data_IF_003187802344
#
_entry.id   IF_003187802344
#
_cell.length_a   1.000
_cell.length_b   1.000
_cell.length_c   1.000
_cell.angle_alpha   90.00
_cell.angle_beta   90.00
_cell.angle_gamma   90.00
#
_symmetry.space_group_name_H-M   'P 1'
#
loop_
_entity.id
_entity.type
_entity.pdbx_description
1 polymer ?
#
# COMPACT_ATOMS: atom_id res chain seq x y z
N UNK A 1 34.19 32.52 42.29
CA UNK A 1 34.42 32.87 40.60
C UNK A 1 33.80 31.46 39.55
N UNK A 2 32.89 31.82 39.17
CA UNK A 2 32.68 31.40 37.64
C UNK A 2 31.87 29.73 38.03
N UNK A 3 31.02 29.34 38.21
CA UNK A 3 29.72 28.45 37.88
C UNK A 3 30.36 28.02 36.52
N UNK A 4 30.61 26.69 36.33
CA UNK A 4 30.52 25.94 34.42
C UNK A 4 29.40 25.37 34.15
N UNK A 5 28.46 25.93 33.15
CA UNK A 5 27.85 26.05 32.07
C UNK A 5 26.58 24.76 32.38
N UNK A 6 25.16 25.06 32.55
CA UNK A 6 24.59 24.34 31.68
C UNK A 6 24.39 24.31 30.07
N UNK A 7 24.57 23.00 29.45
CA UNK A 7 24.36 23.11 28.03
C UNK A 7 23.15 22.48 27.93
N UNK A 8 22.27 23.62 27.48
CA UNK A 8 21.27 24.07 27.01
C UNK A 8 21.28 23.51 25.34
N UNK A 9 20.66 22.20 25.11
CA UNK A 9 20.34 21.38 23.84
C UNK A 9 19.25 22.12 23.13
N UNK A 10 19.02 22.91 22.56
CA UNK A 10 18.57 24.04 21.39
C UNK A 10 17.41 23.14 20.75
N UNK A 11 16.57 23.46 20.87
CA UNK A 11 15.53 22.82 19.63
C UNK A 11 15.71 24.02 18.33
N UNK A 12 16.54 22.39 17.64
CA UNK A 12 17.08 23.19 15.84
C UNK A 12 15.37 23.17 14.99
N UNK A 13 15.43 24.59 14.68
CA UNK A 13 13.98 24.94 13.37
C UNK A 13 14.79 25.02 12.43
N UNK A 14 14.31 23.93 11.23
CA UNK A 14 15.00 24.16 10.06
C UNK A 14 16.17 22.69 9.67
N UNK A 15 15.85 21.95 9.00
CA UNK A 15 16.60 21.22 7.89
C UNK A 15 17.48 20.25 8.07
N UNK A 16 17.11 19.22 9.41
CA UNK A 16 18.15 17.82 9.55
C UNK A 16 17.04 16.80 9.01
N UNK A 17 16.86 16.47 7.83
CA UNK A 17 16.09 15.22 7.50
C UNK A 17 16.95 14.01 8.16
N UNK A 18 17.22 13.42 8.98
CA UNK A 18 18.24 11.85 8.95
C UNK A 18 16.95 11.19 8.30
N UNK A 19 17.17 10.49 7.61
CA UNK A 19 16.79 9.62 6.33
C UNK A 19 16.77 8.94 7.52
N UNK A 20 15.57 7.89 8.13
CA UNK A 20 15.10 6.63 9.07
C UNK A 20 15.14 5.61 8.55
N UNK A 21 16.49 5.42 8.02
CA UNK A 21 16.80 3.57 7.06
C UNK A 21 16.07 2.79 8.59
N UNK A 22 15.36 1.81 8.25
CA UNK A 22 14.94 0.57 8.75
C UNK A 22 13.67 0.87 9.32
N UNK A 23 12.37 1.34 9.23
CA UNK A 23 11.19 1.83 9.50
C UNK A 23 10.43 1.09 8.50
N UNK A 24 9.99 -0.04 8.86
CA UNK A 24 8.83 -0.90 7.53
C UNK A 24 7.53 -0.16 7.85
N UNK A 25 6.77 0.70 7.05
CA UNK A 25 5.58 1.06 6.62
C UNK A 25 4.72 0.12 6.25
N UNK A 26 2.99 -0.03 6.69
CA UNK A 26 1.92 -0.91 5.77
C UNK A 26 2.07 -0.40 4.84
N UNK A 27 1.97 -0.76 3.69
CA UNK A 27 0.99 -0.51 2.27
C UNK A 27 -0.49 -0.68 2.76
N UNK A 28 -0.98 0.60 1.99
CA UNK A 28 -2.90 0.64 2.49
C UNK A 28 -3.52 -0.22 1.60
N UNK A 29 -3.34 -0.78 0.64
CA UNK A 29 -3.62 -1.43 -0.26
C UNK A 29 -3.68 -3.19 0.58
N UNK A 30 -2.55 -3.12 -0.06
CA UNK A 30 -2.19 -5.00 0.31
C UNK A 30 -1.93 -5.27 1.74
N UNK A 31 -1.46 -4.64 2.59
CA UNK A 31 -1.06 -4.78 3.69
C UNK A 31 0.69 -5.36 4.17
N UNK A 32 1.37 -5.05 2.77
CA UNK A 32 2.31 -5.98 3.12
C UNK A 32 3.19 -4.24 3.91
N UNK A 33 4.48 -5.08 4.37
CA UNK A 33 5.03 -4.30 4.95
C UNK A 33 6.40 -3.63 3.75
N UNK A 34 6.76 -2.54 4.10
CA UNK A 34 7.56 -1.37 2.93
C UNK A 34 8.53 -0.76 3.77
N UNK A 35 9.82 -0.83 3.15
CA UNK A 35 10.70 0.22 3.78
C UNK A 35 10.14 1.69 3.72
N UNK A 36 10.35 2.52 5.01
CA UNK A 36 10.01 3.92 4.94
C UNK A 36 10.26 4.84 3.51
N UNK A 37 11.71 4.58 3.05
CA UNK A 37 12.22 5.08 2.02
C UNK A 37 12.11 3.95 0.50
N UNK A 38 11.22 3.43 0.83
CA UNK A 38 10.56 3.32 -0.70
C UNK A 38 10.34 4.10 -1.78
N UNK A 39 10.58 3.78 -3.32
CA UNK A 39 10.16 5.05 -3.78
C UNK A 39 9.23 5.05 -4.63
N UNK A 40 8.10 3.75 -4.11
CA UNK A 40 6.75 3.68 -4.28
C UNK A 40 6.13 4.88 -3.65
N UNK A 41 6.37 6.21 -4.03
CA UNK A 41 5.14 7.14 -2.72
C UNK A 41 4.08 7.61 -3.65
N UNK A 42 3.18 8.07 -2.73
CA UNK A 42 2.22 9.10 -3.58
C UNK A 42 1.33 9.84 -2.31
N UNK A 43 1.48 10.93 -2.32
CA UNK A 43 0.99 12.16 -1.00
C UNK A 43 -0.48 12.07 -1.70
N UNK A 44 -1.32 12.24 -0.54
CA UNK A 44 -3.14 11.87 -0.53
C UNK A 44 -3.39 12.67 0.09
N UNK A 45 -4.63 13.52 0.28
CA UNK A 45 -5.13 14.13 1.66
C UNK A 45 -4.10 14.65 2.67
N UNK A 46 -3.04 15.18 2.21
CA UNK A 46 -1.83 15.68 2.88
C UNK A 46 -1.31 14.45 4.04
N UNK A 47 -1.66 12.81 3.30
CA UNK A 47 -0.33 11.56 3.78
C UNK A 47 0.17 11.40 2.73
N UNK A 48 1.64 10.74 3.15
CA UNK A 48 2.32 10.60 2.14
C UNK A 48 2.23 8.78 2.69
N UNK A 49 1.76 8.16 1.79
CA UNK A 49 1.50 6.66 1.52
C UNK A 49 2.74 5.80 0.91
N UNK A 50 2.87 4.59 1.25
CA UNK A 50 4.16 4.21 0.92
C UNK A 50 3.35 2.94 0.29
N UNK A 51 3.90 2.08 -0.77
CA UNK A 51 3.62 1.08 -1.59
C UNK A 51 4.59 -0.42 -1.82
N UNK A 52 4.16 -1.04 -1.87
CA UNK A 52 5.30 -2.40 -2.04
C UNK A 52 5.51 -2.36 -3.39
N UNK A 53 4.47 -2.06 -4.37
CA UNK A 53 5.21 -2.40 -6.04
C UNK A 53 4.55 -0.75 -6.43
N UNK A 54 5.04 -0.90 -8.00
CA UNK A 54 4.85 0.60 -9.03
C UNK A 54 3.15 0.02 -9.26
N UNK A 55 2.96 -1.54 -9.06
CA UNK A 55 1.33 -1.45 -9.35
C UNK A 55 0.50 -1.03 -8.38
N UNK A 56 0.46 -1.25 -7.18
CA UNK A 56 -0.14 -1.08 -5.97
C UNK A 56 -0.29 0.59 -6.02
N UNK A 57 1.31 1.81 -6.23
CA UNK A 57 0.90 2.62 -6.35
C UNK A 57 0.00 3.16 -7.44
N UNK A 58 -0.15 2.54 -8.60
CA UNK A 58 -0.57 2.99 -9.40
C UNK A 58 -2.16 2.71 -9.25
N UNK A 59 -2.61 1.68 -8.61
CA UNK A 59 -3.95 1.16 -8.81
C UNK A 59 -4.66 2.18 -7.56
N UNK A 60 -3.67 2.27 -6.28
CA UNK A 60 -4.49 3.24 -5.68
C UNK A 60 -4.64 5.00 -5.87
N UNK A 61 -3.64 5.27 -7.17
CA UNK A 61 -3.70 6.54 -8.25
C UNK A 61 -4.78 6.44 -8.59
N UNK A 62 -5.28 5.71 -9.36
CA UNK A 62 -6.69 5.68 -10.03
C UNK A 62 -7.76 5.82 -8.95
N UNK A 63 -7.50 4.52 -8.26
CA UNK A 63 -8.86 4.54 -7.03
C UNK A 63 -9.22 5.43 -6.74
N UNK A 64 -8.32 6.50 -6.01
CA UNK A 64 -8.59 7.89 -5.47
C UNK A 64 -8.86 8.73 -6.56
N UNK A 65 -8.78 8.62 -7.43
CA UNK A 65 -8.99 9.62 -8.66
C UNK A 65 -10.15 9.14 -9.03
N UNK A 66 -10.93 7.96 -8.71
CA UNK A 66 -12.56 8.15 -9.11
C UNK A 66 -12.67 7.21 -10.36
N UNK A 67 -11.66 5.79 -10.33
CA UNK A 67 -11.50 5.15 -11.25
C UNK A 67 -11.88 3.58 -10.67
N UNK A 68 -12.32 2.58 -11.58
CA UNK A 68 -12.57 2.12 -10.77
C UNK A 68 -11.58 0.67 -10.94
N UNK A 69 -10.77 0.15 -10.33
CA UNK A 69 -9.81 -0.45 -10.45
C UNK A 69 -10.25 -2.21 -10.30
N UNK A 70 -9.92 -3.35 -11.14
CA UNK A 70 -10.27 -4.75 -10.68
C UNK A 70 -9.57 -5.05 -9.44
N UNK A 71 -10.11 -5.74 -8.53
CA UNK A 71 -9.33 -5.96 -6.79
C UNK A 71 -9.60 -4.98 -5.99
N UNK A 72 -9.47 -3.71 -6.27
CA UNK A 72 -10.00 -2.77 -5.59
C UNK A 72 -10.90 -2.48 -4.98
N UNK A 73 -11.79 -2.41 -3.08
CA UNK A 73 -12.98 -2.63 -2.84
C UNK A 73 -12.60 -1.40 -2.01
N UNK A 74 -13.73 -0.58 -2.28
CA UNK A 74 -13.93 0.75 -1.62
C UNK A 74 -14.61 0.60 -0.24
N UNK A 75 -14.25 1.10 1.06
CA UNK A 75 -14.74 1.04 2.24
C UNK A 75 -14.58 1.97 2.84
N UNK A 76 -16.05 2.09 3.96
CA UNK A 76 -16.05 3.32 4.51
C UNK A 76 -15.67 3.11 5.76
N UNK A 77 -14.72 4.37 6.35
CA UNK A 77 -14.17 4.72 8.00
C UNK A 77 -15.25 3.99 9.08
N UNK A 78 -16.67 4.54 8.83
CA UNK A 78 -17.44 4.43 9.49
C UNK A 78 -18.60 3.71 9.65
N UNK A 79 -18.84 3.47 8.77
CA UNK A 79 -19.91 1.99 8.53
C UNK A 79 -19.33 1.09 7.52
N UNK A 80 -19.18 -0.16 7.90
CA UNK A 80 -18.53 -1.16 7.53
C UNK A 80 -19.70 -2.21 6.32
N UNK A 81 -20.92 -1.24 6.34
CA UNK A 81 -21.82 -2.30 5.66
C UNK A 81 -21.97 -0.73 4.12
N UNK A 82 -20.92 0.31 4.14
CA UNK A 82 -20.35 0.85 3.02
C UNK A 82 -19.67 0.56 2.39
N UNK A 83 -19.67 -0.62 2.47
CA UNK A 83 -18.57 -1.07 1.68
C UNK A 83 -19.04 -1.13 -0.05
N UNK A 84 -18.06 -0.91 -1.22
CA UNK A 84 -18.57 -0.78 -2.56
C UNK A 84 -17.43 -1.19 -3.68
N UNK A 85 -17.92 -1.74 -4.47
CA UNK A 85 -16.70 -2.40 -5.97
C UNK A 85 -16.96 -1.32 -6.61
N UNK A 86 -17.45 0.22 -6.67
CA UNK A 86 -17.31 1.47 -7.28
C UNK A 86 -16.43 2.38 -6.61
N UNK A 87 -15.66 2.67 -7.26
CA UNK A 87 -15.14 4.38 -6.60
C UNK A 87 -16.54 5.23 -6.03
N UNK A 88 -16.13 6.23 -5.28
CA UNK A 88 -17.52 6.99 -4.81
C UNK A 88 -17.67 7.67 -3.79
N UNK A 89 -18.70 7.92 -3.27
CA UNK A 89 -19.46 8.26 -1.85
C UNK A 89 -20.30 6.73 -1.09
N UNK A 90 -19.88 7.06 0.61
CA UNK A 90 -20.72 5.86 0.86
C UNK A 90 -22.34 6.21 1.20
N UNK A 91 -22.83 5.30 0.42
CA UNK A 91 -24.52 5.63 0.16
C UNK A 91 -24.80 5.56 1.42
N UNK A 92 -24.32 5.07 2.98
CA UNK A 92 -24.87 5.42 4.37
C UNK A 92 -24.61 6.59 4.57
N UNK A 93 -23.55 7.14 4.54
CA UNK A 93 -22.83 8.68 5.43
C UNK A 93 -22.82 9.87 4.27
N UNK A 94 -22.16 9.62 2.69
CA UNK A 94 -21.82 10.34 1.89
C UNK A 94 -20.43 10.78 1.69
N UNK A 95 -19.46 10.09 2.81
CA UNK A 95 -18.25 10.28 2.70
C UNK A 95 -17.75 9.49 2.03
N UNK A 96 -16.67 9.74 1.31
CA UNK A 96 -15.97 9.75 0.01
C UNK A 96 -14.87 8.10 0.53
N UNK A 97 -15.04 7.16 0.00
CA UNK A 97 -14.38 5.79 0.37
C UNK A 97 -13.31 5.89 0.09
N UNK A 98 -12.56 4.52 0.92
CA UNK A 98 -10.80 4.48 0.55
C UNK A 98 -10.63 3.18 0.11
N UNK A 99 -10.16 3.46 -0.95
CA UNK A 99 -9.77 2.40 -1.77
C UNK A 99 -8.37 1.05 -0.97
N UNK A 100 -9.64 -0.09 -0.81
CA UNK A 100 -8.80 -0.88 -0.04
C UNK A 100 -8.19 -2.48 -1.07
N UNK A 101 -7.09 -2.88 -1.05
CA UNK A 101 -7.30 -4.13 -1.97
C UNK A 101 -8.86 -5.54 -1.36
N UNK A 102 -9.30 -5.84 -2.03
CA UNK A 102 -10.24 -6.97 -2.25
C UNK A 102 -9.53 -8.19 -2.05
N UNK A 103 -9.61 -8.74 -1.14
CA UNK A 103 -8.98 -10.48 -0.97
C UNK A 103 -9.70 -11.40 -1.54
N UNK A 104 -11.07 -10.77 -1.93
CA UNK A 104 -12.13 -12.04 -2.84
C UNK A 104 -11.64 -11.73 -4.24
N UNK A 105 -11.16 -11.25 -4.63
CA UNK A 105 -10.76 -11.14 -6.84
C UNK A 105 -9.66 -9.88 -6.99
N UNK A 106 -8.89 -10.89 -7.53
CA UNK A 106 -7.81 -9.91 -8.59
C UNK A 106 -6.47 -9.77 -8.37
N UNK A 107 -5.72 -10.66 -7.48
CA UNK A 107 -5.02 -11.55 -7.96
C UNK A 107 -4.63 -12.47 -7.80
N UNK A 108 -4.46 -13.68 -8.76
CA UNK A 108 -4.17 -15.02 -8.74
C UNK A 108 -2.84 -14.45 -8.34
N UNK A 109 -2.57 -15.14 -7.26
CA UNK A 109 -0.96 -15.51 -6.86
C UNK A 109 -0.07 -15.98 -7.90
N UNK A 110 0.00 -14.76 -8.66
CA UNK A 110 1.80 -15.75 -9.54
C UNK A 110 2.54 -16.25 -8.93
N UNK A 111 2.21 -17.36 -8.68
CA UNK A 111 3.10 -18.43 -8.25
C UNK A 111 3.87 -18.93 -9.30
N UNK A 112 4.86 -18.46 -9.69
CA UNK A 112 5.48 -18.59 -11.30
C UNK A 112 6.66 -20.06 -10.67
N UNK A 113 6.27 -21.16 -10.25
CA UNK A 113 7.32 -22.15 -9.72
C UNK A 113 7.08 -23.71 -10.91
N UNK A 114 7.72 -22.92 -12.24
CA UNK A 114 7.93 -23.85 -13.46
C UNK A 114 8.45 -25.17 -13.00
N UNK A 115 7.75 -26.45 -12.78
CA UNK A 115 8.38 -27.80 -12.58
C UNK A 115 8.46 -28.44 -13.37
N UNK A 116 9.09 -28.66 -14.77
CA UNK A 116 9.01 -29.62 -16.31
C UNK A 116 8.99 -31.21 -15.85
N UNK A 117 7.87 -31.99 -15.77
CA UNK A 117 8.12 -33.68 -15.76
C UNK A 117 6.19 -33.94 -16.46
N UNK A 118 5.97 -32.99 -17.14
CA UNK A 118 5.00 -33.12 -18.39
C UNK A 118 5.15 -33.67 -19.48
N UNK A 119 5.84 -34.71 -19.22
CA UNK A 119 5.93 -35.28 -21.48
C UNK A 119 6.53 -36.78 -21.47
N UNK A 120 6.27 -37.73 -21.08
CA UNK A 120 6.63 -38.40 -22.05
C UNK A 120 5.91 -39.63 -22.39
N UNK A 121 4.18 -39.49 -23.10
CA UNK A 121 3.75 -40.39 -23.77
C UNK A 121 4.58 -41.02 -25.01
N UNK A 122 4.39 -42.62 -24.91
CA UNK A 122 5.13 -43.13 -26.38
C UNK A 122 6.00 -43.88 -26.24
N UNK A 123 6.40 -44.96 -25.68
CA UNK A 123 6.70 -46.33 -26.83
C UNK A 123 6.96 -47.61 -25.71
N UNK A 124 6.18 -48.75 -25.82
CA UNK A 124 5.93 -49.55 -25.76
C UNK A 124 4.70 -50.65 -26.09
N UNK A 125 4.17 -51.03 -27.13
CA UNK A 125 3.54 -51.86 -27.59
C UNK A 125 3.92 -53.24 -28.06
N UNK A 126 4.01 -53.92 -26.89
CA UNK A 126 4.31 -55.67 -27.46
C UNK A 126 3.50 -56.34 -26.54
#
# INVERSE_FOLDING_TARGET
MAGKTSAKETAACCGGQAVRLGRKVRDPLCGMSVEVNSPYRLDQGGRSHRFCSEACRADYAKAVKGESVPGVTFNCALHPEGRQDTPGECAVCGMALMPVRSTIAGHAAQQSGGGLLGRLRAALRL
#
